data_IF_233951526139
#
_entry.id   IF_233951526139
#
_cell.length_a   1.000
_cell.length_b   1.000
_cell.length_c   1.000
_cell.angle_alpha   90.00
_cell.angle_beta   90.00
_cell.angle_gamma   90.00
#
_symmetry.space_group_name_H-M   'P 1'
#
loop_
_entity.id
_entity.type
_entity.pdbx_description
1 polymer ?
#
# COMPACT_ATOMS: atom_id res chain seq x y z
N UNK A 1 -33.06 0.33 -25.94
CA UNK A 1 -32.57 -0.50 -25.10
C UNK A 1 -31.46 0.50 -24.07
N UNK A 2 -30.94 1.51 -24.37
CA UNK A 2 -29.65 2.15 -24.09
C UNK A 2 -30.20 2.65 -22.99
N UNK A 3 -31.50 3.35 -22.79
CA UNK A 3 -32.08 4.78 -21.82
C UNK A 3 -32.37 3.90 -20.37
N UNK A 4 -33.06 2.60 -20.19
CA UNK A 4 -33.18 2.36 -18.92
C UNK A 4 -32.05 2.38 -18.11
N UNK A 5 -31.10 2.20 -18.41
CA UNK A 5 -29.90 1.66 -17.37
C UNK A 5 -29.26 3.51 -17.33
N UNK A 6 -29.33 4.40 -18.51
CA UNK A 6 -29.05 5.58 -18.25
C UNK A 6 -30.61 6.32 -16.99
N UNK A 7 -31.68 5.94 -17.25
CA UNK A 7 -32.31 5.86 -16.10
C UNK A 7 -31.98 5.67 -14.93
N UNK A 8 -31.65 4.40 -14.59
CA UNK A 8 -31.62 3.68 -13.62
C UNK A 8 -30.01 4.40 -12.60
N UNK A 9 -29.43 5.01 -13.82
CA UNK A 9 -28.22 5.51 -12.95
C UNK A 9 -28.66 7.30 -12.52
N UNK A 10 -29.41 7.62 -13.43
CA UNK A 10 -29.56 8.82 -13.05
C UNK A 10 -30.37 8.78 -11.36
N UNK A 11 -31.10 8.00 -11.52
CA UNK A 11 -32.22 7.63 -10.57
C UNK A 11 -31.24 8.02 -9.06
N UNK A 12 -30.52 6.70 -9.26
CA UNK A 12 -29.12 6.13 -8.50
C UNK A 12 -28.96 7.55 -7.38
N UNK A 13 -28.42 8.75 -8.29
CA UNK A 13 -27.55 9.82 -8.44
C UNK A 13 -28.51 11.12 -7.66
N UNK A 14 -29.42 10.97 -8.42
CA UNK A 14 -30.75 12.31 -7.74
C UNK A 14 -30.93 11.46 -6.71
N UNK A 15 -31.20 10.61 -6.18
CA UNK A 15 -31.50 10.26 -4.80
C UNK A 15 -30.07 9.96 -3.66
N UNK A 16 -29.39 9.80 -4.48
CA UNK A 16 -28.37 10.08 -3.33
C UNK A 16 -27.26 11.53 -3.22
N UNK A 17 -27.81 12.26 -4.35
CA UNK A 17 -27.79 13.60 -4.03
C UNK A 17 -28.60 14.91 -3.26
N UNK A 18 -30.45 14.19 -3.64
CA UNK A 18 -31.08 14.65 -2.36
C UNK A 18 -31.14 14.40 -1.36
N UNK A 19 -30.46 13.09 -1.02
CA UNK A 19 -30.40 12.76 0.66
C UNK A 19 -28.85 13.44 1.33
N UNK A 20 -29.60 14.35 2.02
CA UNK A 20 -28.26 15.26 2.98
C UNK A 20 -27.61 14.25 3.72
N UNK A 21 -28.34 13.03 4.36
CA UNK A 21 -27.57 12.19 5.39
C UNK A 21 -26.75 11.21 4.22
N UNK A 22 -26.85 10.97 3.07
CA UNK A 22 -26.40 10.31 2.18
C UNK A 22 -25.02 11.23 1.64
N UNK A 23 -24.98 12.13 1.65
CA UNK A 23 -24.10 12.86 1.00
C UNK A 23 -22.85 12.87 2.37
N UNK A 24 -23.47 13.21 3.95
CA UNK A 24 -22.83 13.14 5.13
C UNK A 24 -22.16 11.82 5.27
N UNK A 25 -22.91 10.84 5.20
CA UNK A 25 -22.40 9.58 5.18
C UNK A 25 -21.26 9.42 4.01
N UNK A 26 -21.51 9.41 3.60
CA UNK A 26 -20.93 9.09 2.20
C UNK A 26 -19.16 10.18 2.51
N UNK A 27 -19.12 11.45 2.70
CA UNK A 27 -18.49 12.26 3.40
C UNK A 27 -17.54 11.42 4.79
N UNK A 28 -17.83 10.79 5.42
CA UNK A 28 -17.90 10.14 6.73
C UNK A 28 -16.76 8.77 6.87
N UNK A 29 -17.46 8.15 4.92
CA UNK A 29 -16.79 6.90 4.63
C UNK A 29 -15.14 7.85 3.90
N UNK A 30 -15.32 8.80 3.09
CA UNK A 30 -14.16 9.43 2.46
C UNK A 30 -13.28 9.23 3.41
N UNK A 31 -13.57 10.07 4.66
CA UNK A 31 -12.92 10.68 5.77
C UNK A 31 -12.30 9.60 6.69
N UNK A 32 -12.90 8.50 7.08
CA UNK A 32 -12.75 7.45 7.57
C UNK A 32 -12.10 6.54 6.58
N UNK A 33 -11.73 6.49 5.72
CA UNK A 33 -10.89 5.77 4.44
C UNK A 33 -10.03 6.57 4.37
N UNK A 34 -9.48 8.03 4.13
CA UNK A 34 -8.36 8.85 4.46
C UNK A 34 -7.62 8.59 6.27
N UNK A 35 -8.21 8.49 7.00
CA UNK A 35 -7.87 8.62 8.44
C UNK A 35 -6.95 7.14 8.47
N UNK A 36 -7.79 5.53 7.86
CA UNK A 36 -7.47 4.60 7.95
C UNK A 36 -6.30 4.47 7.04
N UNK A 37 -6.38 5.20 5.96
CA UNK A 37 -5.19 4.88 5.31
C UNK A 37 -3.84 5.48 5.30
N UNK A 38 -4.24 6.88 6.06
CA UNK A 38 -2.86 7.65 6.71
C UNK A 38 -2.05 6.73 7.75
N UNK A 39 -3.18 6.46 8.82
CA UNK A 39 -2.26 5.74 9.68
C UNK A 39 -2.27 4.28 9.34
N UNK A 40 -3.07 3.37 8.66
CA UNK A 40 -2.42 2.44 7.95
C UNK A 40 -0.84 2.64 7.37
N UNK A 41 -0.92 3.59 6.73
CA UNK A 41 0.23 4.08 5.93
C UNK A 41 1.39 4.54 6.65
N UNK A 42 1.21 5.14 7.87
CA UNK A 42 1.98 5.46 9.09
C UNK A 42 2.43 4.49 9.49
N UNK A 43 1.71 3.34 9.78
CA UNK A 43 2.06 2.16 10.58
C UNK A 43 2.88 0.93 10.32
N UNK A 44 2.06 0.33 8.80
CA UNK A 44 2.72 -0.07 8.27
C UNK A 44 3.77 0.52 7.55
N UNK A 45 4.07 1.78 7.24
CA UNK A 45 5.31 1.99 6.40
C UNK A 45 6.28 3.18 7.49
N UNK A 46 6.38 2.88 8.77
CA UNK A 46 7.07 4.08 9.29
C UNK A 46 8.93 4.07 9.04
N UNK A 47 8.91 2.62 8.81
CA UNK A 47 10.25 2.46 8.76
C UNK A 47 10.85 1.62 7.38
N UNK A 48 9.85 1.91 6.11
CA UNK A 48 10.72 1.66 5.09
C UNK A 48 11.64 2.95 4.28
N UNK A 49 11.50 4.46 5.02
CA UNK A 49 12.50 4.94 4.51
C UNK A 49 13.27 6.16 5.90
N UNK A 50 13.18 5.71 6.91
CA UNK A 50 13.46 6.31 8.26
C UNK A 50 14.72 4.99 8.38
N UNK A 51 14.36 4.26 8.46
CA UNK A 51 15.59 3.15 8.76
C UNK A 51 16.35 2.73 7.57
N UNK A 52 16.74 2.96 6.54
CA UNK A 52 18.40 3.05 6.15
C UNK A 52 19.92 3.25 6.81
N UNK A 53 19.81 2.07 7.66
CA UNK A 53 21.13 1.38 7.19
C UNK A 53 21.04 0.48 6.26
N UNK A 54 20.93 0.85 4.94
CA UNK A 54 21.22 0.09 3.88
C UNK A 54 20.41 -1.53 4.02
N UNK A 55 19.26 -1.43 3.49
CA UNK A 55 19.32 -2.64 2.69
C UNK A 55 20.10 -3.57 2.12
N UNK A 56 20.99 -2.61 1.38
CA UNK A 56 22.39 -3.05 0.43
C UNK A 56 23.43 -3.45 1.69
N UNK A 57 23.62 -3.23 3.14
CA UNK A 57 24.34 -4.06 3.93
C UNK A 57 24.14 -5.35 4.12
N UNK A 58 22.85 -5.43 4.48
CA UNK A 58 22.19 -6.98 4.72
C UNK A 58 22.51 -8.19 3.23
N UNK A 59 21.90 -7.18 2.11
CA UNK A 59 22.11 -8.09 0.79
C UNK A 59 23.95 -8.37 0.68
N UNK A 60 25.00 -7.10 1.37
CA UNK A 60 26.16 -7.56 1.21
C UNK A 60 26.78 -8.52 1.96
N UNK A 61 26.49 -8.70 3.06
CA UNK A 61 26.50 -9.50 4.48
C UNK A 61 26.27 -10.93 3.83
N UNK A 62 25.17 -11.26 3.55
CA UNK A 62 24.39 -12.77 2.76
C UNK A 62 25.43 -12.88 1.60
N UNK A 63 25.84 -12.03 0.75
CA UNK A 63 26.22 -12.33 -0.30
C UNK A 63 27.69 -12.56 -0.05
N UNK A 64 28.57 -12.08 0.27
CA UNK A 64 29.97 -12.46 1.23
C UNK A 64 29.59 -14.19 1.54
N UNK A 65 28.70 -14.38 2.95
CA UNK A 65 28.67 -15.73 2.78
C UNK A 65 28.55 -16.62 2.10
N UNK A 66 27.61 -16.63 1.15
CA UNK A 66 27.28 -17.21 0.04
C UNK A 66 28.54 -17.28 -1.07
N UNK A 67 29.53 -16.72 -0.99
CA UNK A 67 30.38 -16.92 -1.80
C UNK A 67 31.69 -17.66 -1.21
N UNK A 68 31.59 -17.29 0.22
CA UNK A 68 32.50 -17.75 1.08
C UNK A 68 32.14 -19.39 1.10
N UNK A 69 30.84 -19.98 1.02
CA UNK A 69 30.24 -21.04 1.34
C UNK A 69 30.21 -21.77 0.02
N UNK A 70 30.03 -21.44 -1.07
CA UNK A 70 30.40 -21.65 -2.65
C UNK A 70 31.30 -21.62 -2.92
N UNK A 71 32.51 -21.19 -2.53
CA UNK A 71 33.85 -21.56 -2.27
C UNK A 71 34.26 -22.59 -1.98
N UNK A 72 35.12 -23.59 -3.22
CA UNK A 72 35.49 -25.09 -2.94
C UNK A 72 36.09 -24.98 -1.59
N UNK A 73 36.04 -26.16 -1.00
CA UNK A 73 36.75 -26.09 1.15
C UNK A 73 38.55 -26.15 0.84
N UNK A 74 38.82 -26.11 -0.47
CA UNK A 74 40.56 -26.40 -0.64
C UNK A 74 40.98 -25.04 -1.51
N UNK A 75 40.57 -24.03 -1.44
CA UNK A 75 40.80 -22.52 -1.91
C UNK A 75 41.78 -22.63 -0.66
N UNK A 76 43.49 -22.39 -0.57
CA UNK A 76 44.44 -21.37 -0.05
C UNK A 76 44.05 -20.29 -0.04
N UNK A 77 44.43 -19.31 1.29
CA UNK A 77 43.95 -18.18 1.96
C UNK A 77 45.29 -17.33 1.36
N UNK A 78 45.39 -15.97 0.98
CA UNK A 78 46.36 -15.14 0.88
C UNK A 78 46.90 -14.92 2.51
#
# INVERSE_FOLDING_TARGET
MKNTLVSIWTFYLEGFRSMTLGRTLWVIIFIKLFIMFAILRVFFFPNFLSNQPTEAAKGNYVGNELIQRAAPIDAPKP
#
